data_IF_166167238469
#
_entry.id   IF_166167238469
#
_cell.length_a   1.000
_cell.length_b   1.000
_cell.length_c   1.000
_cell.angle_alpha   90.00
_cell.angle_beta   90.00
_cell.angle_gamma   90.00
#
_symmetry.space_group_name_H-M   'P 1'
#
loop_
_entity.id
_entity.type
_entity.pdbx_description
1 polymer ?
#
# COMPACT_ATOMS: atom_id res chain seq x y z
N UNK A 1 -66.32 25.72 -15.51
CA UNK A 1 -64.98 25.54 -15.36
C UNK A 1 -64.66 24.06 -15.47
N UNK A 2 -63.77 23.85 -15.97
CA UNK A 2 -62.76 22.92 -16.12
C UNK A 2 -61.45 22.91 -17.48
N UNK A 3 -60.55 23.23 -17.07
CA UNK A 3 -59.43 23.67 -17.57
C UNK A 3 -58.62 22.29 -17.75
N UNK A 4 -58.32 21.75 -18.62
CA UNK A 4 -57.64 20.33 -18.83
C UNK A 4 -55.94 20.88 -18.97
N UNK A 5 -55.35 20.44 -17.69
CA UNK A 5 -53.79 20.77 -17.82
C UNK A 5 -53.08 19.46 -17.82
N UNK A 6 -52.78 19.59 -19.41
CA UNK A 6 -51.82 18.20 -20.06
C UNK A 6 -50.43 18.72 -19.57
N UNK A 7 -49.58 17.73 -18.42
CA UNK A 7 -48.37 17.59 -17.87
C UNK A 7 -48.06 16.19 -18.99
N UNK A 8 -46.72 16.75 -19.86
CA UNK A 8 -46.21 16.05 -20.50
C UNK A 8 -44.82 15.18 -19.46
N UNK A 9 -44.62 14.35 -19.35
CA UNK A 9 -43.45 13.52 -18.16
C UNK A 9 -43.24 12.54 -19.20
N UNK A 10 -42.25 13.36 -19.82
CA UNK A 10 -41.65 12.24 -20.64
C UNK A 10 -39.92 11.99 -19.84
N UNK A 11 -40.56 10.79 -18.68
CA UNK A 11 -39.20 10.34 -18.02
C UNK A 11 -38.84 9.09 -18.77
N UNK A 12 -37.59 10.09 -19.32
CA UNK A 12 -36.29 8.85 -20.05
C UNK A 12 -36.29 7.56 -19.57
N UNK A 13 -36.35 6.24 -20.00
CA UNK A 13 -35.91 5.13 -19.39
C UNK A 13 -34.55 4.91 -20.03
N UNK A 14 -33.90 5.37 -18.74
CA UNK A 14 -32.38 5.26 -19.03
C UNK A 14 -31.96 3.70 -18.79
N UNK A 15 -31.40 3.59 -20.04
CA UNK A 15 -30.88 1.62 -20.05
C UNK A 15 -29.58 1.65 -18.68
N UNK A 16 -29.89 0.86 -17.98
CA UNK A 16 -29.17 0.57 -17.44
C UNK A 16 -27.85 -0.25 -18.09
N UNK A 17 -26.85 0.59 -18.13
CA UNK A 17 -25.86 -0.19 -18.48
C UNK A 17 -24.97 -1.27 -17.76
N UNK A 18 -25.63 -2.73 -17.60
CA UNK A 18 -24.51 -3.54 -17.01
C UNK A 18 -23.44 -3.30 -17.41
N UNK A 19 -22.64 -3.06 -16.20
CA UNK A 19 -20.69 -2.67 -16.38
C UNK A 19 -20.44 -4.37 -16.46
N UNK A 20 -19.87 -4.88 -17.61
CA UNK A 20 -19.09 -6.22 -17.23
C UNK A 20 -18.00 -5.71 -16.22
N UNK A 21 -17.67 -7.07 -15.18
CA UNK A 21 -16.45 -6.80 -14.58
C UNK A 21 -15.39 -6.70 -15.73
N UNK A 22 -15.06 -5.60 -15.60
CA UNK A 22 -13.70 -5.34 -16.64
C UNK A 22 -12.69 -6.24 -15.79
N UNK A 23 -11.64 -7.69 -16.38
CA UNK A 23 -11.16 -8.17 -15.78
C UNK A 23 -9.72 -7.46 -15.22
N UNK A 24 -9.81 -7.60 -13.83
CA UNK A 24 -8.68 -6.48 -14.06
C UNK A 24 -7.15 -6.30 -14.48
N UNK A 25 -6.48 -5.54 -15.72
CA UNK A 25 -5.30 -5.83 -16.04
C UNK A 25 -3.88 -5.58 -15.32
N UNK A 26 -3.78 -6.88 -14.88
CA UNK A 26 -2.24 -6.71 -13.91
C UNK A 26 -1.36 -6.45 -15.33
N UNK A 27 -0.80 -5.13 -14.13
CA UNK A 27 0.43 -4.20 -14.88
C UNK A 27 1.17 -5.11 -15.42
N UNK A 28 1.02 -4.88 -16.84
CA UNK A 28 1.76 -5.76 -17.84
C UNK A 28 3.35 -5.00 -18.09
N UNK A 29 4.14 -4.80 -16.95
CA UNK A 29 5.55 -4.46 -16.58
C UNK A 29 6.04 -4.59 -15.42
N UNK A 30 7.14 -4.60 -15.17
CA UNK A 30 7.94 -4.94 -14.16
C UNK A 30 7.63 -4.02 -12.65
N UNK A 31 7.07 -4.31 -11.80
CA UNK A 31 6.92 -3.19 -10.70
C UNK A 31 7.52 -3.15 -9.76
N UNK A 32 8.00 -2.40 -9.45
CA UNK A 32 9.35 -2.10 -8.27
C UNK A 32 8.27 -2.13 -7.22
N UNK A 33 9.15 -2.94 -5.66
CA UNK A 33 8.51 -2.74 -4.68
C UNK A 33 9.69 -2.56 -3.27
N UNK A 34 8.82 -1.80 -2.68
CA UNK A 34 9.97 -1.45 -1.20
C UNK A 34 10.09 -2.75 -0.52
N UNK A 35 11.20 -3.47 -0.12
CA UNK A 35 11.47 -4.14 0.34
C UNK A 35 11.41 -4.38 1.87
N UNK A 36 11.30 -4.65 3.37
CA UNK A 36 11.84 -3.92 4.27
C UNK A 36 12.01 -5.54 5.20
N UNK A 37 13.11 -6.08 5.42
CA UNK A 37 13.45 -7.30 5.45
C UNK A 37 13.45 -7.70 6.54
N UNK A 38 13.48 -6.46 7.48
CA UNK A 38 12.79 -6.55 9.24
C UNK A 38 13.47 -7.64 9.95
N UNK A 39 13.06 -7.41 11.33
CA UNK A 39 14.12 -8.05 12.21
C UNK A 39 13.67 -9.75 12.94
N UNK A 40 15.32 -9.99 13.71
CA UNK A 40 15.18 -11.34 14.18
C UNK A 40 15.42 -12.66 12.77
N UNK A 41 14.04 -13.24 12.94
CA UNK A 41 14.17 -13.95 11.33
C UNK A 41 13.39 -13.37 10.34
N UNK A 42 12.96 -11.88 10.42
CA UNK A 42 12.68 -11.19 9.09
C UNK A 42 13.74 -11.65 7.83
N UNK A 43 14.99 -11.25 7.76
CA UNK A 43 15.83 -11.66 6.52
C UNK A 43 15.63 -12.94 5.93
N UNK A 44 15.45 -13.80 6.66
CA UNK A 44 15.21 -15.56 6.15
C UNK A 44 14.51 -15.39 5.36
N UNK A 45 13.31 -14.95 6.08
CA UNK A 45 11.85 -15.14 5.43
C UNK A 45 11.52 -14.33 4.39
N UNK A 46 12.23 -12.91 4.65
CA UNK A 46 11.85 -12.38 2.84
C UNK A 46 12.80 -12.74 1.90
N UNK A 47 14.57 -13.20 2.24
CA UNK A 47 15.22 -13.63 1.50
C UNK A 47 14.36 -15.06 0.36
N UNK A 48 13.25 -15.88 1.40
CA UNK A 48 12.91 -17.28 1.14
C UNK A 48 11.38 -16.37 0.11
N UNK A 49 10.98 -15.27 0.94
CA UNK A 49 9.96 -14.76 -0.11
C UNK A 49 10.64 -14.32 -1.95
N UNK A 50 11.69 -13.42 -1.80
CA UNK A 50 11.89 -13.22 -2.87
C UNK A 50 12.84 -14.09 -3.81
N UNK A 51 13.09 -15.36 -3.43
CA UNK A 51 13.20 -16.55 -4.07
C UNK A 51 12.10 -17.50 -4.50
N UNK A 52 11.18 -17.09 -3.97
CA UNK A 52 9.17 -18.18 -4.62
C UNK A 52 9.10 -17.23 -6.16
N UNK A 53 9.30 -15.55 -5.28
CA UNK A 53 8.70 -14.60 -6.59
C UNK A 53 9.96 -14.86 -7.97
N UNK A 54 10.88 -14.95 -7.52
CA UNK A 54 11.98 -15.16 -8.76
C UNK A 54 11.53 -16.21 -9.41
N UNK A 55 10.92 -17.70 -8.70
CA UNK A 55 11.12 -18.87 -9.41
C UNK A 55 9.39 -18.88 -10.04
N UNK A 56 8.91 -18.09 -9.77
CA UNK A 56 7.20 -17.95 -10.33
C UNK A 56 7.44 -16.93 -11.42
N UNK A 57 8.42 -16.20 -11.43
CA UNK A 57 8.45 -15.51 -12.65
C UNK A 57 8.07 -14.33 -12.68
N UNK A 58 7.71 -13.70 -11.39
CA UNK A 58 6.86 -12.53 -10.72
C UNK A 58 7.36 -11.29 -11.50
N UNK A 59 6.93 -10.31 -11.97
CA UNK A 59 7.38 -9.29 -12.88
C UNK A 59 8.31 -8.25 -11.80
N UNK A 60 8.50 -8.27 -10.44
CA UNK A 60 9.10 -7.48 -9.58
C UNK A 60 10.24 -7.18 -9.71
N UNK A 61 10.75 -6.01 -9.27
CA UNK A 61 12.10 -5.20 -9.24
C UNK A 61 11.90 -5.17 -7.00
N UNK A 62 13.40 -5.81 -6.84
CA UNK A 62 13.05 -5.86 -5.01
C UNK A 62 13.89 -4.34 -4.71
N UNK A 63 13.47 -3.49 -3.96
CA UNK A 63 13.78 -2.31 -3.50
C UNK A 63 14.00 -1.96 -1.97
N UNK A 64 15.39 -2.81 -1.92
CA UNK A 64 15.94 -3.34 -0.06
C UNK A 64 15.85 -2.00 0.50
N UNK A 65 15.18 -1.58 1.58
CA UNK A 65 15.23 -0.65 2.82
C UNK A 65 15.13 -0.85 4.38
N UNK A 66 15.95 -0.53 4.99
CA UNK A 66 16.21 -0.79 6.27
C UNK A 66 15.39 0.38 6.67
N UNK A 67 14.68 0.01 8.36
CA UNK A 67 13.66 1.17 9.05
C UNK A 67 14.17 0.77 10.15
N UNK A 68 14.32 2.21 10.72
CA UNK A 68 14.85 1.98 12.23
C UNK A 68 13.97 3.91 12.66
N UNK A 69 13.34 3.71 13.88
CA UNK A 69 12.75 5.42 14.15
C UNK A 69 13.75 5.74 14.36
N UNK A 70 14.09 7.04 13.85
CA UNK A 70 14.60 8.02 14.33
C UNK A 70 14.36 9.49 14.67
N UNK A 71 14.69 9.82 15.41
CA UNK A 71 14.49 11.47 15.50
C UNK A 71 14.14 12.89 14.40
N UNK A 72 13.32 13.27 13.93
CA UNK A 72 12.90 14.26 12.57
C UNK A 72 12.99 15.76 13.62
N UNK A 73 13.03 16.51 12.50
CA UNK A 73 12.88 18.11 12.95
C UNK A 73 11.61 18.14 14.36
N UNK A 74 11.64 18.58 15.53
CA UNK A 74 11.78 18.58 16.59
C UNK A 74 11.20 17.42 17.39
N UNK A 75 12.38 17.00 17.55
CA UNK A 75 12.08 15.91 18.45
C UNK A 75 10.96 14.66 18.02
N UNK A 76 10.44 14.70 17.25
CA UNK A 76 8.91 13.48 16.59
C UNK A 76 10.13 12.49 16.01
N UNK A 77 9.81 11.00 16.44
CA UNK A 77 9.61 9.82 15.94
C UNK A 77 9.20 9.97 14.42
N UNK A 78 10.34 9.25 13.76
CA UNK A 78 9.59 9.29 12.11
C UNK A 78 10.32 7.88 11.58
N UNK A 79 10.21 7.48 10.36
CA UNK A 79 10.96 6.80 9.10
C UNK A 79 12.23 6.83 8.99
N UNK A 80 13.12 6.61 8.73
CA UNK A 80 14.01 7.25 7.52
C UNK A 80 13.52 7.93 6.20
N UNK A 81 14.29 8.93 5.87
CA UNK A 81 13.73 9.44 4.29
C UNK A 81 13.69 8.42 3.57
N UNK A 82 14.99 7.73 3.25
CA UNK A 82 15.25 6.74 2.41
C UNK A 82 14.25 6.09 2.12
N UNK A 83 13.56 5.46 3.22
CA UNK A 83 12.64 4.24 3.28
C UNK A 83 10.81 4.81 3.23
N UNK A 84 10.78 6.46 3.42
CA UNK A 84 9.74 7.14 3.23
C UNK A 84 10.00 7.16 1.25
N UNK A 85 10.83 7.70 1.26
CA UNK A 85 10.85 8.14 -0.36
C UNK A 85 10.75 6.67 -1.41
N UNK A 86 11.43 5.67 -0.81
CA UNK A 86 11.15 4.73 -2.02
C UNK A 86 10.06 3.99 -1.39
N UNK A 87 8.88 4.38 -0.54
CA UNK A 87 7.61 3.30 -0.47
C UNK A 87 6.32 4.41 -1.02
N UNK A 88 6.95 6.00 -1.20
CA UNK A 88 6.30 6.89 -2.14
C UNK A 88 6.37 7.03 -3.20
N UNK A 89 7.88 6.49 -4.01
CA UNK A 89 7.59 6.25 -5.69
C UNK A 89 7.25 5.41 -5.51
N UNK A 90 7.35 3.89 -4.96
CA UNK A 90 6.91 2.43 -5.10
C UNK A 90 5.11 2.66 -5.39
N UNK A 91 4.67 2.94 -4.18
CA UNK A 91 3.77 2.83 -3.67
C UNK A 91 2.94 1.25 -3.02
N UNK A 92 3.97 0.20 -3.53
CA UNK A 92 3.70 -1.21 -3.16
C UNK A 92 4.92 -1.33 -2.17
N UNK A 93 4.98 -2.17 -0.84
CA UNK A 93 5.98 -2.37 0.24
C UNK A 93 5.55 -3.71 0.79
N UNK A 94 6.46 -4.34 0.71
CA UNK A 94 6.56 -6.13 1.34
C UNK A 94 7.50 -5.57 2.93
N UNK A 95 7.19 -5.89 3.64
CA UNK A 95 8.05 -6.32 5.66
C UNK A 95 7.96 -7.86 5.89
N UNK A 96 9.46 -7.84 6.08
CA UNK A 96 9.37 -8.91 7.45
C UNK A 96 8.62 -8.66 8.92
N UNK A 97 8.44 -9.58 9.68
CA UNK A 97 8.59 -9.03 11.14
C UNK A 97 9.38 -8.07 11.89
N UNK A 98 8.85 -6.74 12.05
CA UNK A 98 9.76 -5.57 12.94
C UNK A 98 9.27 -5.83 14.48
N UNK A 99 10.81 -6.28 15.32
CA UNK A 99 10.46 -6.05 16.53
C UNK A 99 10.78 -4.99 17.06
N UNK A 100 9.73 -4.84 18.07
CA UNK A 100 9.36 -3.55 18.80
C UNK A 100 9.85 -3.93 20.57
N UNK A 101 10.96 -3.78 20.52
CA UNK A 101 11.17 -3.92 22.00
C UNK A 101 10.65 -3.11 22.92
N UNK A 102 10.46 -4.04 24.32
CA UNK A 102 9.78 -3.08 25.43
C UNK A 102 10.60 -2.21 26.12
N UNK A 103 10.17 -0.96 26.49
CA UNK A 103 10.99 0.13 27.11
C UNK A 103 11.83 0.59 26.18
N UNK A 104 11.97 0.25 24.56
CA UNK A 104 13.25 1.09 23.72
C UNK A 104 12.69 2.81 23.80
N UNK A 105 11.81 3.17 24.45
CA UNK A 105 12.06 5.00 24.12
C UNK A 105 11.49 5.81 22.93
N UNK A 106 11.05 4.41 21.76
CA UNK A 106 10.28 4.68 20.64
C UNK A 106 9.28 4.10 20.43
N UNK A 107 8.18 4.84 19.23
CA UNK A 107 6.96 3.74 19.39
C UNK A 107 7.78 2.70 18.40
N UNK A 108 6.51 2.09 18.33
CA UNK A 108 6.60 0.85 17.48
C UNK A 108 6.57 0.56 16.07
N UNK A 109 7.67 0.25 15.75
CA UNK A 109 7.77 0.85 14.00
C UNK A 109 6.90 0.45 13.16
N UNK A 110 6.16 -1.02 13.38
CA UNK A 110 4.89 -1.13 12.72
C UNK A 110 3.66 -0.27 13.04
N UNK A 111 3.79 0.60 14.11
CA UNK A 111 2.59 1.57 13.97
C UNK A 111 3.41 2.73 13.59
N UNK A 112 4.63 2.96 13.56
CA UNK A 112 4.91 4.35 12.89
C UNK A 112 4.77 4.17 11.28
N UNK A 113 5.02 3.13 10.88
CA UNK A 113 4.60 3.20 9.65
C UNK A 113 3.16 3.06 8.61
N UNK A 114 2.46 2.42 10.37
CA UNK A 114 0.94 2.66 9.63
C UNK A 114 0.22 4.12 9.81
N UNK A 115 0.94 4.67 10.60
CA UNK A 115 0.58 6.12 10.73
C UNK A 115 1.13 7.24 9.38
N UNK A 116 2.91 6.65 9.10
CA UNK A 116 3.30 7.48 8.16
C UNK A 116 2.76 7.40 6.83
N UNK A 117 2.27 6.18 6.34
CA UNK A 117 1.37 6.21 5.40
C UNK A 117 -0.10 5.75 5.05
N UNK A 118 -0.38 6.22 6.06
CA UNK A 118 -2.18 5.71 6.96
C UNK A 118 -2.78 4.79 6.12
N UNK A 119 -2.15 4.01 6.36
CA UNK A 119 -2.46 2.40 6.01
C UNK A 119 -3.28 1.80 6.56
N UNK A 120 -4.54 2.46 7.17
CA UNK A 120 -5.95 2.02 7.92
C UNK A 120 -7.00 1.10 6.84
N UNK A 121 -7.68 0.61 7.11
CA UNK A 121 -8.57 -0.34 6.36
C UNK A 121 -10.11 -0.31 7.04
#
# INVERSE_FOLDING_TARGET
MAGAWRSTVSRVMGAMKTQTPQPKTFSRGIQTVTLIPGDGIGPEISAAVMKIFEAAKAPIQWEEKNVTAIKGPGGKWMIPPEAKESMDQNKIGLKGPLKTPIAAGHPSMNLLLRKTFDLYA
#
